data_IF_181034282132
#
_entry.id   IF_181034282132
#
_cell.length_a   1.000
_cell.length_b   1.000
_cell.length_c   1.000
_cell.angle_alpha   90.00
_cell.angle_beta   90.00
_cell.angle_gamma   90.00
#
_symmetry.space_group_name_H-M   'P 1'
#
loop_
_entity.id
_entity.type
_entity.pdbx_description
1 polymer ?
#
# COMPACT_ATOMS: atom_id res chain seq x y z
N UNK A 1 -12.16 22.85 0.07
CA UNK A 1 -11.57 22.41 -0.90
C UNK A 1 -10.51 21.11 -0.28
N UNK A 2 -11.15 19.75 -0.32
CA UNK A 2 -9.86 18.95 0.27
C UNK A 2 -8.67 18.82 -0.72
N UNK A 3 -7.27 18.64 -0.39
CA UNK A 3 -6.10 19.47 -1.14
C UNK A 3 -5.65 17.69 -1.29
N UNK A 4 -4.32 17.79 -1.87
CA UNK A 4 -3.71 16.31 -2.16
C UNK A 4 -2.90 16.53 -0.57
N UNK A 5 -2.10 15.25 -0.14
CA UNK A 5 -1.28 15.34 0.22
C UNK A 5 -0.11 14.19 -0.14
N UNK A 6 1.30 14.77 0.78
CA UNK A 6 2.39 14.53 0.05
C UNK A 6 3.16 14.40 1.37
N UNK A 7 4.17 14.07 1.81
CA UNK A 7 4.63 13.98 2.66
C UNK A 7 5.85 14.84 2.67
N UNK A 8 6.33 15.82 3.72
CA UNK A 8 6.78 16.78 3.77
C UNK A 8 8.30 16.97 3.85
N UNK A 9 8.51 15.97 4.47
CA UNK A 9 10.53 15.54 4.87
C UNK A 9 10.42 13.96 3.48
N UNK A 10 11.92 13.70 3.11
CA UNK A 10 12.56 12.85 3.01
C UNK A 10 12.93 11.98 4.47
N UNK A 11 12.59 10.65 4.15
CA UNK A 11 12.05 9.91 5.12
C UNK A 11 12.80 8.76 5.06
N UNK A 12 13.56 7.73 5.32
CA UNK A 12 14.15 6.14 5.91
C UNK A 12 13.97 5.46 6.90
N UNK A 13 14.02 3.72 6.29
CA UNK A 13 13.62 2.94 7.31
C UNK A 13 14.52 1.89 6.39
N UNK A 14 14.89 1.04 7.23
CA UNK A 14 15.95 -0.19 7.26
C UNK A 14 14.93 -1.31 7.73
N UNK A 15 14.95 -2.46 6.74
CA UNK A 15 13.96 -3.57 7.28
C UNK A 15 14.96 -5.28 6.48
N UNK A 16 14.19 -5.83 6.13
CA UNK A 16 14.06 -7.18 5.68
C UNK A 16 13.22 -7.56 5.20
N UNK A 17 13.25 -7.85 3.66
CA UNK A 17 12.16 -8.55 3.26
C UNK A 17 11.40 -9.96 3.90
N UNK A 18 10.06 -10.25 3.70
CA UNK A 18 8.88 -11.27 4.38
C UNK A 18 9.67 -12.27 3.80
N UNK A 19 9.76 -12.54 2.38
CA UNK A 19 9.89 -13.75 1.68
C UNK A 19 11.20 -13.75 0.90
N UNK A 20 12.29 -12.62 0.92
CA UNK A 20 13.36 -12.92 0.34
C UNK A 20 14.26 -12.65 1.54
N UNK A 21 14.08 -12.80 2.16
CA UNK A 21 15.19 -12.60 3.73
C UNK A 21 16.47 -11.55 3.47
N UNK A 22 15.84 -10.54 2.60
CA UNK A 22 17.14 -9.47 2.15
C UNK A 22 17.16 -8.73 2.79
N UNK A 23 18.22 -8.06 3.24
CA UNK A 23 17.91 -6.44 3.57
C UNK A 23 17.69 -4.95 2.97
N UNK A 24 16.32 -4.80 3.38
CA UNK A 24 16.08 -3.47 2.05
C UNK A 24 16.29 -2.27 3.05
N UNK A 25 16.74 -1.18 2.55
CA UNK A 25 16.49 0.22 2.57
C UNK A 25 15.75 0.39 1.71
N UNK A 26 14.57 1.26 2.71
CA UNK A 26 13.41 1.85 1.72
C UNK A 26 13.24 3.50 2.02
N UNK A 27 13.31 4.31 1.30
CA UNK A 27 13.34 5.85 0.92
C UNK A 27 11.78 6.09 0.72
N UNK A 28 11.38 7.26 1.68
CA UNK A 28 9.91 8.14 1.13
C UNK A 28 10.64 9.15 0.92
N UNK A 29 9.93 9.81 -0.60
CA UNK A 29 10.12 11.25 -0.60
C UNK A 29 9.02 11.78 -1.47
N UNK A 30 8.99 13.03 -0.84
CA UNK A 30 7.73 13.50 -1.31
C UNK A 30 7.36 13.71 -3.26
N UNK A 31 6.64 13.64 -3.39
CA UNK A 31 6.27 13.88 -5.11
C UNK A 31 5.64 15.29 -5.50
N UNK A 32 5.24 15.41 -6.53
CA UNK A 32 4.11 16.49 -7.29
C UNK A 32 2.94 16.40 -7.29
N UNK A 33 1.98 17.09 -7.41
CA UNK A 33 0.43 16.29 -7.11
C UNK A 33 0.32 15.56 -8.59
N UNK A 34 -0.68 14.56 -8.58
CA UNK A 34 -1.17 14.37 -9.55
C UNK A 34 -0.27 12.90 -9.77
N UNK A 35 1.15 12.76 -9.40
CA UNK A 35 2.09 11.53 -8.74
C UNK A 35 1.45 10.21 -8.46
N UNK A 36 0.60 10.26 -8.18
CA UNK A 36 0.74 9.08 -7.42
C UNK A 36 1.34 8.66 -6.13
N UNK A 37 1.19 7.01 -5.82
CA UNK A 37 2.14 5.96 -4.84
C UNK A 37 3.28 5.60 -6.38
N UNK A 38 4.36 5.78 -6.45
CA UNK A 38 5.24 4.85 -7.08
C UNK A 38 6.51 4.53 -6.42
N UNK A 39 6.86 3.36 -6.85
CA UNK A 39 7.76 2.80 -6.24
C UNK A 39 8.83 2.27 -7.38
N UNK A 40 9.78 3.17 -6.86
CA UNK A 40 11.15 3.11 -7.40
C UNK A 40 12.34 1.41 -6.92
N UNK A 41 13.37 1.20 -7.86
CA UNK A 41 14.22 0.55 -7.43
C UNK A 41 15.08 1.19 -7.63
N UNK A 42 15.83 1.28 -7.12
CA UNK A 42 17.01 2.30 -7.24
C UNK A 42 18.50 1.77 -7.09
N UNK A 43 18.15 -0.26 -7.00
CA UNK A 43 19.32 -1.51 -7.22
C UNK A 43 19.36 -1.23 -8.28
N UNK A 44 18.44 -0.84 -9.60
CA UNK A 44 19.00 -1.52 -10.93
C UNK A 44 19.29 0.20 -11.64
N UNK A 45 20.08 -0.21 -12.67
CA UNK A 45 20.28 0.71 -13.76
C UNK A 45 19.72 0.40 -15.29
N UNK A 46 19.50 1.64 -15.60
CA UNK A 46 18.69 2.78 -15.12
C UNK A 46 17.71 1.88 -13.88
N UNK A 47 17.38 3.19 -12.95
CA UNK A 47 16.75 3.46 -11.87
C UNK A 47 15.16 2.76 -12.76
N UNK A 48 14.25 2.16 -12.23
CA UNK A 48 13.21 1.51 -12.40
C UNK A 48 12.08 1.78 -11.69
N UNK A 49 10.85 2.83 -12.20
CA UNK A 49 9.61 2.94 -11.83
C UNK A 49 8.42 2.22 -11.77
N UNK A 50 7.66 2.24 -11.26
CA UNK A 50 6.10 1.15 -11.19
C UNK A 50 5.54 1.98 -10.37
N UNK A 51 4.63 2.65 -10.98
CA UNK A 51 2.82 3.07 -10.72
C UNK A 51 2.33 2.52 -9.88
N UNK A 52 2.00 2.72 -8.50
CA UNK A 52 1.24 1.65 -7.45
C UNK A 52 -0.28 1.64 -8.12
N UNK A 53 -0.59 0.73 -9.38
CA UNK A 53 -1.96 1.04 -10.38
C UNK A 53 -2.19 -0.88 -10.24
N UNK A 54 -3.82 -0.75 -9.94
CA UNK A 54 -4.21 -1.97 -10.37
C UNK A 54 -4.16 -2.81 -11.75
N UNK A 55 -3.87 -1.78 -12.32
CA UNK A 55 -3.15 -2.84 -14.05
C UNK A 55 -1.50 -3.40 -13.74
N UNK A 56 -0.88 -3.13 -12.79
CA UNK A 56 0.37 -3.41 -12.80
C UNK A 56 0.08 -5.36 -11.70
N UNK A 57 -0.99 -5.22 -10.72
CA UNK A 57 -0.86 -6.57 -9.87
C UNK A 57 -0.92 -7.67 -10.99
N UNK A 58 0.43 -8.81 -10.91
CA UNK A 58 0.83 -9.60 -11.49
C UNK A 58 0.75 -10.67 -10.83
N UNK A 59 0.92 -10.47 -9.21
CA UNK A 59 0.75 -11.88 -8.42
C UNK A 59 0.32 -11.94 -7.31
N UNK A 60 -0.53 -12.36 -6.54
CA UNK A 60 -1.49 -12.14 -5.04
C UNK A 60 -1.22 -13.33 -4.09
N UNK A 61 -0.35 -14.33 -4.62
CA UNK A 61 -0.13 -15.38 -3.95
C UNK A 61 0.91 -14.40 -2.70
N UNK A 62 0.78 -15.47 -1.24
CA UNK A 62 1.57 -14.99 -0.07
C UNK A 62 1.40 -13.34 -0.07
N UNK A 63 1.61 -12.14 -1.00
CA UNK A 63 1.44 -11.22 -0.89
C UNK A 63 1.15 -10.44 -2.06
N UNK A 64 0.88 -8.88 -2.19
CA UNK A 64 0.35 -8.13 -3.44
C UNK A 64 1.65 -8.10 -4.59
N UNK A 65 2.21 -8.25 -5.33
CA UNK A 65 2.97 -7.91 -6.14
C UNK A 65 2.65 -6.92 -7.85
N UNK A 66 3.52 -5.76 -7.98
CA UNK A 66 3.51 -5.37 -8.94
C UNK A 66 4.56 -5.74 -9.69
N UNK A 67 4.58 -5.52 -11.27
CA UNK A 67 5.01 -5.40 -11.67
C UNK A 67 5.11 -4.62 -13.34
N UNK A 68 5.99 -3.77 -13.76
CA UNK A 68 6.05 -3.10 -14.83
C UNK A 68 7.20 -3.29 -15.50
N UNK A 69 6.88 -3.65 -17.00
CA UNK A 69 7.93 -3.20 -17.63
C UNK A 69 9.28 -4.27 -17.40
N UNK A 70 8.39 -5.69 -17.11
CA UNK A 70 9.42 -6.89 -16.43
C UNK A 70 10.41 -6.21 -14.83
N UNK A 71 9.71 -5.46 -14.17
CA UNK A 71 10.37 -4.95 -13.06
C UNK A 71 9.62 -5.32 -12.20
N UNK A 72 10.01 -5.88 -10.72
CA UNK A 72 8.86 -6.60 -9.53
C UNK A 72 9.47 -5.34 -8.07
N UNK A 73 8.57 -5.23 -7.47
CA UNK A 73 8.20 -5.05 -5.68
C UNK A 73 6.76 -5.73 -5.48
N UNK A 74 7.24 -6.56 -4.75
CA UNK A 74 6.31 -7.04 -3.48
C UNK A 74 6.31 -6.75 -2.31
N UNK A 75 4.99 -7.40 -1.74
CA UNK A 75 4.88 -7.39 -0.35
C UNK A 75 4.26 -5.69 -0.37
N UNK A 76 3.67 -5.16 -1.05
CA UNK A 76 3.33 -3.35 -1.24
C UNK A 76 2.39 -3.26 -0.08
N UNK A 77 1.71 -4.53 0.36
CA UNK A 77 -0.02 -3.94 0.90
C UNK A 77 0.03 -3.06 2.18
N UNK A 78 1.20 -3.41 3.31
CA UNK A 78 1.31 -2.83 4.49
C UNK A 78 1.63 -1.31 4.34
N UNK A 79 2.69 -0.66 3.53
CA UNK A 79 2.65 0.18 3.02
C UNK A 79 2.06 1.45 2.11
N UNK A 80 1.10 0.57 1.41
CA UNK A 80 -0.40 1.15 0.75
C UNK A 80 -1.23 1.26 2.02
N UNK A 81 -1.65 0.43 2.41
CA UNK A 81 -2.45 0.73 3.87
C UNK A 81 -1.63 1.53 4.69
N UNK A 82 -0.87 2.34 5.26
CA UNK A 82 -0.19 3.02 5.53
C UNK A 82 -0.47 4.38 4.76
N UNK A 83 -0.23 4.52 3.63
CA UNK A 83 -0.81 6.17 2.96
C UNK A 83 -2.28 6.11 2.76
N UNK A 84 -2.79 4.96 2.95
CA UNK A 84 -4.88 4.90 2.80
C UNK A 84 -5.26 5.55 3.79
N UNK A 85 -4.49 4.93 5.05
CA UNK A 85 -4.73 5.12 6.86
C UNK A 85 -4.42 6.96 6.81
N UNK A 86 -3.40 7.72 6.21
CA UNK A 86 -2.97 8.95 6.59
C UNK A 86 -3.41 9.87 5.25
N UNK A 87 -3.91 8.99 4.65
CA UNK A 87 -4.19 9.63 3.05
C UNK A 87 -3.39 10.45 2.27
N UNK A 88 -2.50 9.89 2.15
CA UNK A 88 -1.30 10.11 1.36
C UNK A 88 -1.45 10.26 -0.58
N UNK A 89 -1.84 11.34 -1.07
CA UNK A 89 -1.45 11.03 -2.31
C UNK A 89 -0.55 10.77 -3.17
N UNK A 90 0.60 11.27 -3.36
CA UNK A 90 1.66 11.38 -3.77
C UNK A 90 3.03 10.87 -2.84
N UNK A 91 3.59 9.95 -3.35
CA UNK A 91 4.95 9.46 -2.84
C UNK A 91 5.53 8.91 -3.69
N UNK A 92 7.14 8.90 -3.65
CA UNK A 92 7.96 8.04 -4.28
C UNK A 92 8.51 7.22 -3.17
N UNK A 93 8.44 5.57 -3.67
CA UNK A 93 8.70 4.97 -2.76
C UNK A 93 10.12 4.08 -2.88
N UNK A 94 11.23 4.39 -3.02
CA UNK A 94 12.32 3.51 -2.93
C UNK A 94 12.95 2.57 -2.55
N UNK A 95 13.53 2.01 -3.19
CA UNK A 95 13.72 0.24 -2.76
C UNK A 95 15.41 -0.35 -3.08
N UNK A 96 16.35 -0.33 -2.76
CA UNK A 96 17.21 -1.22 -3.03
C UNK A 96 17.29 -2.60 -3.22
N UNK A 97 15.90 -2.81 -3.33
CA UNK A 97 15.42 -4.50 -3.22
C UNK A 97 13.93 -4.92 -3.93
N UNK A 98 13.56 -6.02 -4.43
CA UNK A 98 12.54 -6.25 -4.82
C UNK A 98 11.08 -6.40 -3.91
N UNK A 99 11.49 -6.11 -2.66
CA UNK A 99 10.39 -6.54 -1.83
C UNK A 99 10.58 -5.24 -0.85
N UNK A 100 9.26 -4.43 -0.73
CA UNK A 100 9.14 -3.78 0.85
C UNK A 100 9.56 -5.19 2.09
N UNK A 101 10.27 -3.95 3.14
CA UNK A 101 10.42 -4.83 4.35
C UNK A 101 9.50 -4.67 5.26
N UNK A 102 9.68 -5.82 5.83
CA UNK A 102 8.41 -6.23 6.34
C UNK A 102 8.15 -6.18 7.80
N UNK A 103 9.22 -5.10 8.43
CA UNK A 103 9.37 -4.01 9.54
C UNK A 103 9.08 -5.03 10.79
N UNK A 104 7.48 -4.73 11.60
CA UNK A 104 6.46 -5.82 12.52
C UNK A 104 6.07 -6.54 12.20
N UNK A 105 5.08 -6.91 10.84
CA UNK A 105 4.30 -7.59 10.29
C UNK A 105 3.23 -6.65 10.30
N UNK A 106 3.22 -5.62 10.41
CA UNK A 106 2.47 -4.11 10.22
C UNK A 106 2.29 -3.43 9.71
N UNK A 107 1.23 -2.40 9.86
CA UNK A 107 1.67 -0.88 8.46
C UNK A 107 1.77 -0.17 10.21
N UNK A 108 2.17 -0.20 11.06
CA UNK A 108 2.24 0.81 12.45
C UNK A 108 3.38 1.21 12.27
N UNK A 109 4.84 0.70 12.09
CA UNK A 109 6.02 1.27 11.61
C UNK A 109 5.72 2.26 10.64
N UNK A 110 5.36 1.88 9.32
CA UNK A 110 4.91 3.14 8.59
C UNK A 110 3.91 4.24 8.75
N UNK A 111 2.87 3.83 9.37
CA UNK A 111 2.71 5.33 9.92
C UNK A 111 3.26 5.91 10.90
N UNK A 112 4.16 5.76 11.61
CA UNK A 112 4.90 6.07 12.96
C UNK A 112 6.14 6.89 11.68
N UNK A 113 6.86 6.22 10.67
CA UNK A 113 7.69 6.99 9.89
C UNK A 113 6.67 8.07 8.99
N UNK A 114 5.88 7.88 8.11
CA UNK A 114 5.23 9.08 7.59
C UNK A 114 4.69 9.97 8.45
N UNK A 115 4.45 10.37 9.70
CA UNK A 115 3.52 10.87 11.06
C UNK A 115 4.90 11.90 11.13
N UNK A 116 5.99 11.27 11.20
CA UNK A 116 7.56 11.91 12.18
C UNK A 116 8.14 12.86 10.46
N UNK A 117 7.85 12.25 9.46
CA UNK A 117 8.24 12.74 8.10
C UNK A 117 7.62 14.07 8.11
N UNK A 118 6.44 14.35 8.25
CA UNK A 118 5.32 15.17 8.61
C UNK A 118 4.60 15.29 6.77
N UNK A 119 3.22 15.80 6.99
CA UNK A 119 2.56 15.82 5.85
C UNK A 119 2.11 16.99 5.07
N UNK A 120 2.33 17.41 3.99
CA UNK A 120 2.64 18.42 3.25
C UNK A 120 1.12 18.51 1.82
N UNK A 121 0.69 19.75 2.00
CA UNK A 121 -0.78 20.06 1.49
C UNK A 121 -0.92 20.69 -0.17
N UNK A 122 -1.01 19.56 -1.07
CA UNK A 122 -0.78 20.64 -2.42
C UNK A 122 -1.73 21.17 -2.99
N UNK A 123 -1.35 21.95 -3.81
CA UNK A 123 -2.45 23.10 -4.34
C UNK A 123 -3.54 22.78 -5.32
N UNK A 124 -3.93 21.50 -5.56
CA UNK A 124 -5.00 20.45 -6.22
C UNK A 124 -5.96 19.83 -4.98
N UNK A 125 -6.81 19.48 -6.19
CA UNK A 125 -8.02 18.64 -5.42
C UNK A 125 -7.60 16.86 -5.19
N UNK A 126 -7.91 17.27 -4.20
CA UNK A 126 -7.87 15.38 -4.00
C UNK A 126 -9.01 14.93 -4.94
N UNK A 127 -9.08 13.39 -5.34
CA UNK A 127 -9.95 13.41 -6.44
C UNK A 127 -10.16 11.68 -4.96
N UNK A 128 -11.64 11.58 -5.20
CA UNK A 128 -12.19 10.40 -4.74
C UNK A 128 -12.81 9.49 -5.57
N UNK A 129 -13.07 8.14 -5.56
CA UNK A 129 -13.71 6.93 -6.20
C UNK A 129 -15.06 6.72 -5.49
N UNK A 130 -15.84 7.01 -5.71
CA UNK A 130 -17.52 7.04 -4.86
C UNK A 130 -18.12 6.33 -5.98
N UNK A 131 -18.42 4.91 -5.07
CA UNK A 131 -19.33 3.84 -5.38
C UNK A 131 -20.37 4.14 -5.69
N UNK A 132 -21.45 4.55 -6.99
CA UNK A 132 -23.01 4.43 -6.85
C UNK A 132 -23.37 3.54 -7.62
N UNK A 133 -23.43 2.17 -7.51
CA UNK A 133 -24.23 0.94 -7.63
C UNK A 133 -23.26 -0.44 -6.87
N UNK A 134 -23.88 -1.13 -6.39
CA UNK A 134 -23.39 -2.55 -5.52
C UNK A 134 -22.61 -3.28 -6.78
N UNK A 135 -21.48 -3.91 -6.37
CA UNK A 135 -20.36 -4.55 -7.32
C UNK A 135 -19.97 -5.72 -6.39
N UNK A 136 -19.77 -6.54 -7.01
CA UNK A 136 -19.76 -8.43 -5.77
C UNK A 136 -19.23 -9.15 -6.74
N UNK A 137 -18.10 -9.79 -6.54
CA UNK A 137 -17.02 -10.57 -7.18
C UNK A 137 -16.85 -11.92 -6.34
N UNK A 138 -17.32 -13.19 -6.64
CA UNK A 138 -17.32 -14.34 -6.08
C UNK A 138 -16.04 -15.91 -6.85
N UNK A 139 -15.65 -16.23 -5.50
CA UNK A 139 -14.45 -16.98 -6.11
C UNK A 139 -14.69 -18.66 -5.07
N UNK A 140 -15.57 -19.37 -5.51
CA UNK A 140 -15.99 -20.46 -4.78
C UNK A 140 -16.52 -20.00 -3.56
N UNK A 141 -16.59 -20.15 -1.96
CA UNK A 141 -16.63 -19.60 -0.96
C UNK A 141 -16.48 -18.04 -0.83
N UNK A 142 -15.30 -17.72 -1.43
CA UNK A 142 -14.86 -16.08 -1.09
C UNK A 142 -15.74 -15.17 -1.92
N UNK A 143 -16.08 -14.32 -1.35
CA UNK A 143 -16.46 -13.18 -2.25
C UNK A 143 -15.97 -11.77 -1.62
N UNK A 144 -16.27 -10.61 -2.50
CA UNK A 144 -15.43 -9.39 -2.06
C UNK A 144 -17.13 -8.41 -3.17
N UNK A 145 -17.46 -7.47 -2.10
CA UNK A 145 -18.40 -6.66 -2.54
C UNK A 145 -18.15 -4.74 -2.38
N UNK A 146 -17.97 -4.25 -2.84
CA UNK A 146 -18.44 -2.68 -2.78
C UNK A 146 -19.65 -2.42 -2.92
N UNK A 147 -20.60 -1.43 -2.17
CA UNK A 147 -21.62 -0.84 -1.98
C UNK A 147 -21.52 0.60 -1.79
N UNK A 148 -22.66 1.60 -2.38
CA UNK A 148 -22.86 3.10 -1.84
C UNK A 148 -23.06 2.96 -0.57
N UNK A 149 -21.72 4.05 0.00
CA UNK A 149 -21.75 4.55 1.57
C UNK A 149 -21.62 5.71 1.07
N UNK A 150 -22.17 6.84 2.24
CA UNK A 150 -21.57 8.09 2.34
C UNK A 150 -20.87 8.01 3.25
N UNK A 151 -19.57 7.48 2.92
CA UNK A 151 -18.12 7.60 4.22
C UNK A 151 -17.14 6.58 3.63
N UNK A 152 -16.09 6.29 4.22
CA UNK A 152 -15.86 4.99 4.44
C UNK A 152 -15.87 3.54 5.16
N UNK A 153 -16.12 2.45 5.34
CA UNK A 153 -16.04 2.02 6.19
C UNK A 153 -15.84 0.07 5.48
N UNK A 154 -15.13 -0.80 6.18
CA UNK A 154 -14.82 -1.79 5.49
C UNK A 154 -15.23 -2.80 6.52
N UNK A 155 -15.50 -4.12 6.21
CA UNK A 155 -15.97 -5.16 6.89
C UNK A 155 -15.53 -6.56 6.05
N UNK A 156 -14.59 -7.23 7.59
CA UNK A 156 -14.06 -8.55 6.76
C UNK A 156 -14.31 -9.67 7.85
N UNK A 157 -14.50 -10.90 6.97
CA UNK A 157 -14.16 -11.82 7.95
C UNK A 157 -14.07 -12.90 7.07
N UNK A 158 -12.90 -13.71 8.20
CA UNK A 158 -12.38 -15.12 7.90
C UNK A 158 -12.81 -16.40 8.97
N UNK A 159 -12.47 -17.45 7.82
CA UNK A 159 -13.03 -18.73 8.08
C UNK A 159 -11.65 -18.73 7.95
N UNK A 160 -10.98 -19.96 9.14
CA UNK A 160 -9.73 -20.71 9.84
C UNK A 160 -10.53 -21.87 10.39
N UNK A 161 -10.62 -22.68 10.06
CA UNK A 161 -10.92 -24.26 10.68
C UNK A 161 -9.37 -24.59 12.06
N UNK A 162 -9.23 -23.55 12.85
CA UNK A 162 -8.07 -23.26 13.49
C UNK A 162 -8.64 -23.18 14.89
N UNK A 163 -8.45 -23.76 16.15
CA UNK A 163 -8.98 -24.19 17.70
C UNK A 163 -8.28 -22.65 17.99
N UNK A 164 -7.25 -22.15 17.60
CA UNK A 164 -6.59 -20.56 18.14
C UNK A 164 -7.78 -19.71 18.03
N UNK A 165 -8.49 -19.68 16.79
CA UNK A 165 -8.99 -18.43 15.96
C UNK A 165 -10.54 -18.80 15.99
N UNK A 166 -10.74 -20.12 16.39
CA UNK A 166 -12.14 -20.35 16.94
C UNK A 166 -13.03 -19.54 18.10
N UNK A 167 -11.90 -19.13 19.22
CA UNK A 167 -12.53 -18.42 20.14
C UNK A 167 -12.13 -17.11 20.22
N UNK A 168 -12.23 -16.65 18.69
CA UNK A 168 -11.55 -14.94 18.58
C UNK A 168 -12.81 -14.17 17.42
N UNK A 169 -13.06 -13.02 17.61
CA UNK A 169 -13.83 -12.27 16.22
C UNK A 169 -13.50 -12.93 15.35
N UNK A 170 -14.20 -13.64 14.59
CA UNK A 170 -13.71 -13.99 13.56
C UNK A 170 -14.52 -12.68 12.09
N UNK A 171 -14.88 -11.37 12.91
CA UNK A 171 -15.46 -11.19 11.98
C UNK A 171 -14.97 -9.26 12.34
N UNK A 172 -14.75 -8.37 11.37
CA UNK A 172 -14.38 -6.85 11.64
C UNK A 172 -15.05 -5.88 11.11
#
# INVERSE_FOLDING_TARGET
>A
MIRQRTLKNVIGATGVGLHTGKKVFLTLRPAPAGTGIVFRRVDLDPVADIPASLEYVCETRLSTTLEYQGVRVSTVEHLMSAFAGLHIDNAIVELDSDEVPIMDGSAAVFVFLIQSAGIELQAAAKKFIRITEPIEVRDGDKWARFEPFEGFKVSFSIDFDHPTLQSSAQRA
#
